data_IF_064571366355
#
_entry.id   IF_064571366355
#
_cell.length_a   1.000
_cell.length_b   1.000
_cell.length_c   1.000
_cell.angle_alpha   90.00
_cell.angle_beta   90.00
_cell.angle_gamma   90.00
#
_symmetry.space_group_name_H-M   'P 1'
#
loop_
_entity.id
_entity.type
_entity.pdbx_description
1 polymer ?
#
# COMPACT_ATOMS: atom_id res chain seq x y z
N UNK A 1 9.26 7.67 -17.82
CA UNK A 1 8.26 6.38 -17.97
C UNK A 1 8.59 5.57 -17.28
N UNK A 2 8.60 5.67 -15.82
CA UNK A 2 8.51 5.27 -14.41
C UNK A 2 7.96 5.39 -13.37
N UNK A 3 7.06 5.97 -13.54
CA UNK A 3 5.94 6.05 -12.68
C UNK A 3 4.65 5.05 -12.54
N UNK A 4 4.64 3.98 -13.77
CA UNK A 4 3.80 3.53 -13.94
C UNK A 4 4.39 1.83 -13.27
N UNK A 5 5.46 1.66 -13.13
CA UNK A 5 5.91 0.11 -13.22
C UNK A 5 5.42 -0.23 -11.74
N UNK A 6 5.15 0.26 -10.52
CA UNK A 6 5.11 0.11 -9.06
C UNK A 6 3.43 -0.75 -9.03
N UNK A 7 2.38 0.43 -9.94
CA UNK A 7 0.97 0.31 -9.66
C UNK A 7 0.25 -0.84 -10.82
N UNK A 8 1.36 -1.39 -12.00
CA UNK A 8 1.11 -2.33 -12.56
C UNK A 8 1.00 -3.53 -12.11
N UNK A 9 1.63 -4.12 -11.15
CA UNK A 9 1.84 -5.33 -10.42
C UNK A 9 0.53 -5.35 -9.76
N UNK A 10 0.20 -4.46 -8.62
CA UNK A 10 -1.12 -4.90 -8.05
C UNK A 10 -2.46 -5.19 -9.01
N UNK A 11 -2.07 -4.23 -9.98
CA UNK A 11 -3.58 -4.36 -11.10
C UNK A 11 -3.44 -5.28 -11.63
N UNK A 12 -1.82 -5.91 -12.06
CA UNK A 12 -1.97 -7.57 -12.85
C UNK A 12 -2.18 -8.58 -11.35
N UNK A 13 -1.52 -8.07 -10.02
CA UNK A 13 -2.00 -9.33 -9.09
C UNK A 13 -3.54 -9.80 -8.86
N UNK A 14 -4.50 -8.52 -8.93
CA UNK A 14 -5.72 -8.37 -8.72
C UNK A 14 -6.13 -9.33 -10.35
N UNK A 15 -5.94 -8.93 -11.30
CA UNK A 15 -6.31 -9.56 -12.49
C UNK A 15 -6.23 -10.79 -12.35
N UNK A 16 -4.64 -11.17 -12.03
CA UNK A 16 -4.36 -12.63 -12.21
C UNK A 16 -5.58 -13.80 -10.96
N UNK A 17 -5.88 -13.29 -10.04
CA UNK A 17 -6.04 -13.98 -9.49
C UNK A 17 -8.15 -14.17 -9.49
N UNK A 18 -8.43 -13.32 -10.56
CA UNK A 18 -9.74 -12.90 -11.04
C UNK A 18 -9.90 -13.87 -12.26
N UNK A 19 -9.09 -14.29 -13.27
CA UNK A 19 -9.37 -14.92 -14.40
C UNK A 19 -9.95 -16.35 -14.38
N UNK A 20 -10.48 -17.20 -13.32
CA UNK A 20 -10.84 -18.18 -13.19
C UNK A 20 -13.04 -17.80 -12.98
N UNK A 21 -13.32 -16.96 -12.79
CA UNK A 21 -14.49 -17.06 -13.42
C UNK A 21 -15.13 -15.93 -14.63
N UNK A 22 -15.73 -15.55 -15.37
CA UNK A 22 -16.28 -15.36 -16.14
C UNK A 22 -15.60 -14.14 -17.44
N UNK A 23 -15.99 -14.19 -18.37
CA UNK A 23 -15.31 -13.92 -19.70
C UNK A 23 -16.00 -12.50 -20.53
N UNK A 24 -16.89 -11.89 -19.54
CA UNK A 24 -18.26 -10.90 -20.10
C UNK A 24 -18.46 -10.06 -19.21
N UNK A 25 -17.44 -9.39 -18.67
CA UNK A 25 -17.54 -7.71 -18.46
C UNK A 25 -16.49 -6.99 -18.43
N UNK A 26 -15.84 -6.46 -19.04
CA UNK A 26 -14.34 -5.17 -19.07
C UNK A 26 -14.94 -4.08 -17.68
N UNK A 27 -14.26 -4.94 -16.93
CA UNK A 27 -14.46 -3.81 -15.31
C UNK A 27 -13.63 -3.05 -15.60
N UNK A 28 -13.52 -1.87 -15.64
CA UNK A 28 -12.47 -1.06 -15.35
C UNK A 28 -12.08 -0.86 -13.47
N UNK A 29 -11.15 -1.20 -13.45
CA UNK A 29 -10.51 -1.21 -11.94
C UNK A 29 -9.77 -0.06 -12.19
N UNK A 30 -9.89 0.89 -11.49
CA UNK A 30 -8.59 1.95 -11.11
C UNK A 30 -8.74 2.33 -9.78
N UNK A 31 -7.60 3.14 -9.71
CA UNK A 31 -7.33 3.44 -8.65
C UNK A 31 -7.51 5.18 -8.90
N UNK A 32 -7.80 6.06 -7.85
CA UNK A 32 -8.03 7.09 -7.45
C UNK A 32 -7.52 8.17 -6.02
N UNK A 33 -7.76 9.00 -6.04
CA UNK A 33 -6.68 10.30 -5.23
C UNK A 33 -5.37 9.84 -5.20
N UNK A 34 -4.72 10.64 -6.29
CA UNK A 34 -3.31 10.37 -6.32
C UNK A 34 -2.47 11.89 -6.29
N UNK A 35 -2.70 12.31 -4.97
CA UNK A 35 -2.48 14.08 -4.37
C UNK A 35 -0.88 13.35 -4.24
N UNK A 36 -1.00 12.20 -3.18
CA UNK A 36 0.09 11.96 -2.53
C UNK A 36 1.31 11.15 -3.52
N UNK A 37 0.91 10.74 -5.27
CA UNK A 37 1.76 10.09 -5.62
C UNK A 37 3.11 10.77 -6.17
N UNK A 38 3.91 9.48 -6.15
CA UNK A 38 5.28 10.14 -6.48
C UNK A 38 6.24 8.49 -6.71
N UNK A 39 7.53 9.05 -7.37
CA UNK A 39 8.58 7.90 -7.80
C UNK A 39 9.25 7.86 -5.99
N UNK A 40 9.30 6.42 -5.53
CA UNK A 40 10.10 6.20 -4.79
C UNK A 40 10.31 4.80 -4.26
N UNK A 41 9.91 4.49 -2.92
CA UNK A 41 9.92 3.51 -2.08
C UNK A 41 8.77 2.97 -2.37
N UNK A 42 8.87 1.44 -3.50
CA UNK A 42 7.40 0.61 -3.16
C UNK A 42 6.94 0.03 -2.19
N UNK A 43 7.37 -0.33 -0.84
CA UNK A 43 6.76 -0.66 0.27
C UNK A 43 5.87 0.23 0.65
N UNK A 44 5.78 1.49 0.48
CA UNK A 44 4.95 2.33 1.24
C UNK A 44 3.19 2.33 0.46
N UNK A 45 3.42 1.85 -1.06
CA UNK A 45 1.97 1.46 -1.30
C UNK A 45 1.58 0.43 -1.49
N UNK A 46 2.13 -0.69 -0.22
CA UNK A 46 2.14 -2.42 -0.20
C UNK A 46 1.75 -2.31 1.60
N UNK A 47 1.95 -1.14 1.95
CA UNK A 47 2.04 -0.94 3.61
C UNK A 47 0.63 -1.07 4.49
N UNK A 48 -0.60 -0.11 3.28
CA UNK A 48 -1.93 -0.42 3.71
C UNK A 48 -2.25 -1.85 3.67
N UNK A 49 -1.52 -2.66 2.72
CA UNK A 49 -2.32 -4.15 2.57
C UNK A 49 -2.22 -4.90 3.93
N UNK A 50 -1.23 -4.71 4.71
CA UNK A 50 -1.13 -5.75 5.49
C UNK A 50 -2.57 -5.64 6.72
N UNK A 51 -2.73 -4.54 6.81
CA UNK A 51 -4.04 -4.14 7.81
C UNK A 51 -5.41 -4.25 7.27
N UNK A 52 -5.35 -4.85 6.16
CA UNK A 52 -6.81 -5.30 5.83
C UNK A 52 -6.74 -6.59 5.56
N UNK A 53 -5.51 -7.07 5.29
CA UNK A 53 -5.39 -8.49 4.49
C UNK A 53 -4.51 -9.46 5.05
N UNK A 54 -3.69 -9.22 6.05
CA UNK A 54 -2.50 -10.10 6.92
C UNK A 54 -1.16 -10.22 6.39
N UNK A 55 -0.45 -10.60 6.83
CA UNK A 55 0.49 -11.11 6.83
C UNK A 55 0.90 -12.33 5.48
N UNK A 56 0.26 -12.61 5.56
CA UNK A 56 0.16 -13.98 4.33
C UNK A 56 -0.08 -13.34 3.05
N UNK A 57 -1.26 -12.39 2.93
CA UNK A 57 -1.52 -12.34 1.80
C UNK A 57 -0.59 -11.32 1.19
N UNK A 58 0.34 -10.16 2.48
CA UNK A 58 1.02 -9.18 2.15
C UNK A 58 2.34 -10.68 1.43
N UNK A 59 2.85 -11.80 1.90
CA UNK A 59 3.82 -12.54 1.06
C UNK A 59 3.80 -12.90 0.02
N UNK A 60 2.28 -13.53 -0.66
CA UNK A 60 1.80 -13.66 -1.81
C UNK A 60 1.82 -12.40 -2.31
N UNK A 61 1.13 -11.22 -2.46
CA UNK A 61 1.57 -10.00 -3.05
C UNK A 61 3.16 -9.99 -3.86
N UNK A 62 3.75 -10.37 -2.56
CA UNK A 62 5.37 -9.56 -2.74
C UNK A 62 5.67 -10.68 -3.80
N UNK A 63 5.76 -12.10 -3.57
CA UNK A 63 5.86 -13.25 -4.64
C UNK A 63 5.40 -13.28 -5.80
N UNK A 64 3.83 -12.55 -5.76
CA UNK A 64 3.24 -12.46 -7.62
C UNK A 64 3.44 -10.96 -8.09
N UNK A 65 4.69 -9.47 -7.55
CA UNK A 65 5.27 -8.74 -8.09
C UNK A 65 6.33 -9.19 -8.60
N UNK A 66 7.28 -10.15 -7.85
CA UNK A 66 8.34 -10.43 -8.48
C UNK A 66 8.50 -11.40 -9.51
N UNK A 67 7.41 -12.40 -9.31
CA UNK A 67 7.01 -13.43 -10.32
C UNK A 67 6.38 -12.17 -11.93
N UNK A 68 5.93 -11.19 -11.36
CA UNK A 68 5.73 -10.48 -12.65
C UNK A 68 6.94 -9.74 -13.73
N UNK A 69 8.10 -10.03 -12.76
CA UNK A 69 9.03 -9.11 -13.56
C UNK A 69 9.79 -8.14 -12.15
N UNK A 70 8.94 -8.18 -11.69
CA UNK A 70 8.96 -5.91 -10.98
C UNK A 70 10.43 -6.68 -9.92
N UNK A 71 11.70 -5.80 -9.47
CA UNK A 71 12.34 -5.71 -8.38
C UNK A 71 11.72 -5.95 -6.98
N UNK A 72 12.03 -6.49 -6.48
CA UNK A 72 11.98 -7.28 -4.88
C UNK A 72 13.97 -6.97 -4.47
N UNK A 73 13.47 -7.03 -3.10
CA UNK A 73 15.23 -7.19 -2.61
C UNK A 73 14.64 -7.95 -1.46
N UNK A 74 15.85 -8.53 -0.04
CA UNK A 74 15.60 -9.75 0.91
C UNK A 74 14.67 -9.08 2.10
N UNK A 75 14.92 -8.04 2.24
CA UNK A 75 14.04 -7.61 3.13
C UNK A 75 12.88 -6.63 3.12
N UNK A 76 12.23 -6.83 2.21
CA UNK A 76 11.40 -6.19 1.20
C UNK A 76 9.95 -6.22 1.99
N UNK A 77 9.16 -7.49 2.72
CA UNK A 77 8.50 -7.66 3.54
C UNK A 77 8.18 -7.27 4.95
N UNK A 78 9.95 -7.48 5.55
CA UNK A 78 10.07 -6.14 7.14
C UNK A 78 9.64 -4.65 6.58
N UNK A 79 10.32 -4.46 5.62
CA UNK A 79 10.27 -2.82 5.48
C UNK A 79 8.76 -2.65 5.12
N UNK A 80 7.87 -2.90 4.79
CA UNK A 80 6.64 -2.98 4.23
C UNK A 80 5.99 -3.19 5.70
N UNK A 81 6.22 -4.29 6.67
CA UNK A 81 5.54 -4.24 7.86
C UNK A 81 5.74 -2.89 8.63
N UNK A 82 7.64 -2.59 8.96
CA UNK A 82 7.65 -1.39 9.94
C UNK A 82 7.17 -0.01 9.14
N UNK A 83 7.25 -0.03 8.07
CA UNK A 83 6.19 1.25 7.08
C UNK A 83 4.76 1.36 7.70
N UNK A 84 3.90 0.57 8.07
CA UNK A 84 2.88 -0.03 8.30
C UNK A 84 2.80 0.44 9.72
N UNK A 85 3.72 -0.21 10.83
CA UNK A 85 3.87 0.43 11.86
C UNK A 85 4.32 1.52 12.24
N UNK A 86 4.84 2.76 11.54
CA UNK A 86 5.09 3.80 11.43
C UNK A 86 4.30 4.47 11.16
N UNK A 87 3.02 3.86 10.15
CA UNK A 87 2.27 4.56 9.97
C UNK A 87 1.49 6.15 10.58
N UNK A 88 1.06 5.83 11.74
CA UNK A 88 1.06 6.89 12.67
C UNK A 88 1.62 8.36 13.13
N UNK A 89 2.74 8.05 12.31
CA UNK A 89 3.79 9.14 12.04
C UNK A 89 3.76 9.97 11.15
N UNK A 90 3.00 9.39 10.24
CA UNK A 90 2.38 10.29 8.49
C UNK A 90 1.17 11.07 9.14
N UNK A 91 0.44 9.95 9.92
CA UNK A 91 -0.64 10.66 10.20
C UNK A 91 -0.70 12.41 11.72
N UNK A 92 0.67 11.70 12.21
CA UNK A 92 0.98 12.98 13.32
C UNK A 92 1.27 14.20 12.13
N UNK A 93 2.07 14.19 11.24
CA UNK A 93 2.31 15.20 10.18
C UNK A 93 1.10 15.40 9.33
N UNK A 94 0.68 14.92 9.12
CA UNK A 94 -1.09 14.99 8.41
C UNK A 94 -1.55 16.40 9.54
N UNK A 95 -1.79 15.51 10.47
CA UNK A 95 -2.33 16.59 11.88
C UNK A 95 -1.76 17.63 11.89
N UNK A 96 -0.76 17.95 12.03
CA UNK A 96 0.30 19.13 12.36
C UNK A 96 -0.23 19.68 11.15
N UNK A 97 0.20 19.54 9.98
CA UNK A 97 0.32 20.30 8.57
C UNK A 97 -1.41 20.83 8.22
N UNK A 98 -2.61 20.07 8.55
CA UNK A 98 -3.81 20.63 8.49
C UNK A 98 -4.19 21.44 9.52
N UNK A 99 -3.79 21.55 10.27
CA UNK A 99 -4.01 22.37 12.00
C UNK A 99 -5.25 21.82 12.72
N UNK A 100 -5.57 20.40 12.53
CA UNK A 100 -7.23 19.93 12.60
C UNK A 100 -6.87 18.80 14.10
N UNK A 101 -7.54 20.26 14.99
CA UNK A 101 -7.59 19.35 16.40
C UNK A 101 -8.25 18.07 16.52
N UNK A 102 -9.15 18.01 15.59
CA UNK A 102 -9.47 16.39 15.59
C UNK A 102 -8.42 15.66 15.54
N UNK A 103 -8.01 15.26 14.48
CA UNK A 103 -6.74 15.09 14.27
C UNK A 103 -5.76 14.60 15.12
N UNK A 104 -4.95 15.94 15.66
CA UNK A 104 -4.45 15.62 16.55
C UNK A 104 -4.85 15.03 17.86
N UNK A 105 -6.04 14.97 18.29
CA UNK A 105 -6.65 14.46 19.43
C UNK A 105 -6.02 13.07 18.97
N UNK A 106 -7.05 12.69 17.83
CA UNK A 106 -6.70 10.85 17.40
C UNK A 106 -5.07 10.13 17.54
N UNK A 107 -4.14 11.43 16.78
CA UNK A 107 -3.13 11.36 16.99
C UNK A 107 -2.16 11.16 18.06
N UNK A 108 -2.47 11.75 18.88
CA UNK A 108 -2.44 11.82 20.53
C UNK A 108 -2.03 10.54 21.13
N UNK A 109 -3.60 9.78 21.54
CA UNK A 109 -3.89 8.88 21.66
C UNK A 109 -3.16 7.31 20.77
N UNK A 110 -2.95 7.36 19.72
CA UNK A 110 -2.30 6.32 18.80
C UNK A 110 -0.80 6.68 19.42
N UNK A 111 -0.28 8.28 19.32
CA UNK A 111 1.58 7.91 19.92
C UNK A 111 1.84 7.94 21.12
N UNK A 112 0.27 8.09 22.38
CA UNK A 112 1.07 7.61 23.57
C UNK A 112 1.55 6.28 24.22
N UNK A 113 -0.06 5.30 23.64
CA UNK A 113 -0.12 4.02 23.68
C UNK A 113 -0.73 3.86 24.87
N UNK A 114 -1.68 4.74 25.35
CA UNK A 114 -2.94 5.11 26.40
C UNK A 114 -4.13 5.64 26.01
#
# INVERSE_FOLDING_TARGET
MHYITQFTAFLRYISFHRTRKNKFIDHYITINDWSEGQVGDPSIDFSGHISVFGEESLKSLVYWYEKLGEKVWKNMFEQIVKRHASSSLNYALFAIKTASDIHRKVVKEQLTGR
#
